data_IF_679845701938
#
_entry.id   IF_679845701938
#
_cell.length_a   1.000
_cell.length_b   1.000
_cell.length_c   1.000
_cell.angle_alpha   90.00
_cell.angle_beta   90.00
_cell.angle_gamma   90.00
#
_symmetry.space_group_name_H-M   'P 1'
#
loop_
_entity.id
_entity.type
_entity.pdbx_description
1 polymer ?
#
# COMPACT_ATOMS: atom_id res chain seq x y z
N UNK A 1 -7.69 -6.40 -26.82
CA UNK A 1 -8.05 -7.18 -26.23
C UNK A 1 -7.86 -7.09 -25.10
N UNK A 2 -8.70 -7.14 -23.87
CA UNK A 2 -8.71 -6.93 -22.62
C UNK A 2 -8.16 -7.84 -21.61
N UNK A 3 -7.07 -8.02 -20.84
CA UNK A 3 -6.30 -9.21 -20.35
C UNK A 3 -7.23 -10.23 -19.56
N UNK A 4 -8.40 -9.34 -19.30
CA UNK A 4 -9.51 -10.46 -18.30
C UNK A 4 -10.10 -11.30 -19.42
N UNK A 5 -9.91 -11.14 -20.59
CA UNK A 5 -10.66 -11.95 -21.69
C UNK A 5 -9.55 -13.59 -21.87
N UNK A 6 -8.74 -12.95 -21.29
CA UNK A 6 -7.20 -14.52 -21.59
C UNK A 6 -7.15 -15.52 -20.56
N UNK A 7 -8.05 -14.65 -18.76
CA UNK A 7 -7.83 -15.34 -17.55
C UNK A 7 -9.07 -16.58 -17.61
N UNK A 8 -10.19 -16.32 -18.56
CA UNK A 8 -11.22 -17.22 -18.47
C UNK A 8 -10.81 -18.63 -18.93
N UNK A 9 -9.71 -18.78 -19.32
CA UNK A 9 -9.45 -19.81 -20.42
C UNK A 9 -7.76 -20.77 -19.87
N UNK A 10 -8.28 -20.45 -18.73
CA UNK A 10 -6.37 -21.20 -18.00
C UNK A 10 -7.02 -21.98 -16.26
N UNK A 11 -6.60 -23.06 -16.44
CA UNK A 11 -7.13 -23.52 -15.31
C UNK A 11 -6.59 -23.16 -14.03
N UNK A 12 -7.51 -23.16 -12.98
CA UNK A 12 -6.95 -22.62 -11.62
C UNK A 12 -5.13 -22.57 -11.07
N UNK A 13 -5.26 -23.79 -11.42
CA UNK A 13 -3.32 -24.14 -11.26
C UNK A 13 -2.48 -23.52 -11.76
N UNK A 14 -2.77 -23.31 -12.92
CA UNK A 14 -1.89 -23.00 -14.14
C UNK A 14 -1.80 -21.37 -13.70
N UNK A 15 -3.62 -20.70 -13.38
CA UNK A 15 -3.59 -19.41 -12.77
C UNK A 15 -2.54 -18.68 -11.55
N UNK A 16 -2.38 -20.04 -10.51
CA UNK A 16 -1.81 -19.88 -9.51
C UNK A 16 -0.54 -19.59 -9.52
N UNK A 17 0.17 -20.40 -10.39
CA UNK A 17 1.18 -20.49 -11.17
C UNK A 17 2.40 -19.34 -11.48
N UNK A 18 1.20 -18.84 -12.39
CA UNK A 18 1.79 -17.58 -13.21
C UNK A 18 1.64 -16.26 -12.19
N UNK A 19 0.78 -16.58 -11.34
CA UNK A 19 0.53 -15.44 -10.21
C UNK A 19 1.68 -15.38 -9.40
N UNK A 20 2.45 -16.04 -9.01
CA UNK A 20 3.22 -16.58 -7.73
C UNK A 20 4.66 -16.14 -8.18
N UNK A 21 4.54 -16.36 -10.02
CA UNK A 21 6.08 -16.53 -10.63
C UNK A 21 5.90 -15.09 -10.95
N UNK A 22 5.14 -14.21 -10.87
CA UNK A 22 4.79 -12.89 -11.66
C UNK A 22 6.24 -11.70 -10.66
N UNK A 23 7.07 -11.05 -11.74
CA UNK A 23 7.89 -10.25 -10.96
C UNK A 23 6.71 -9.06 -10.69
N UNK A 24 6.00 -8.56 -10.77
CA UNK A 24 5.08 -7.39 -10.52
C UNK A 24 4.32 -7.63 -9.21
N UNK A 25 4.18 -6.30 -8.54
CA UNK A 25 3.55 -6.43 -7.28
C UNK A 25 2.24 -6.82 -7.44
N UNK A 26 1.56 -8.16 -6.97
CA UNK A 26 0.23 -8.44 -7.22
C UNK A 26 -0.74 -8.79 -5.65
N UNK A 27 -1.80 -8.29 -5.51
CA UNK A 27 -3.00 -8.64 -4.27
C UNK A 27 -4.05 -9.57 -5.47
N UNK A 28 -3.91 -10.74 -4.48
CA UNK A 28 -4.56 -11.94 -4.83
C UNK A 28 -5.87 -12.76 -3.64
N UNK A 29 -6.56 -12.24 -4.13
CA UNK A 29 -7.34 -13.27 -2.95
C UNK A 29 -7.34 -14.69 -3.33
N UNK A 30 -7.33 -15.85 -2.18
CA UNK A 30 -7.32 -17.73 -2.40
C UNK A 30 -8.22 -17.39 -1.58
N UNK A 31 -9.37 -18.85 -1.72
CA UNK A 31 -10.34 -19.43 -1.55
C UNK A 31 -8.97 -20.53 -0.36
N UNK A 32 -9.39 -20.59 0.99
CA UNK A 32 -8.70 -22.07 1.48
C UNK A 32 -8.45 -23.27 0.95
N UNK A 33 -9.15 -23.75 0.52
CA UNK A 33 -9.60 -25.08 -0.26
C UNK A 33 -8.58 -24.98 -1.21
N UNK A 34 -8.13 -23.60 -2.09
CA UNK A 34 -7.06 -24.18 -2.81
C UNK A 34 -5.62 -23.90 -2.15
N UNK A 35 -5.58 -23.33 -1.01
CA UNK A 35 -3.96 -23.54 -0.37
C UNK A 35 -3.49 -24.76 -0.67
N UNK A 36 -3.83 -25.94 -0.14
CA UNK A 36 -3.27 -27.18 -0.07
C UNK A 36 -2.55 -27.39 -1.94
N UNK A 37 -3.43 -26.94 -2.49
CA UNK A 37 -2.52 -27.19 -4.01
C UNK A 37 -1.87 -26.24 -4.54
N UNK A 38 -1.76 -25.42 -3.37
CA UNK A 38 -0.59 -24.48 -4.22
C UNK A 38 0.48 -24.83 -3.29
N UNK A 39 0.92 -25.71 -2.37
CA UNK A 39 2.06 -25.97 -2.15
C UNK A 39 1.78 -28.23 -2.58
N UNK A 40 1.30 -28.18 -3.03
CA UNK A 40 1.25 -29.66 -4.41
C UNK A 40 1.62 -28.99 -5.55
N UNK A 41 1.76 -28.14 -5.61
CA UNK A 41 2.20 -27.58 -7.40
C UNK A 41 3.09 -26.89 -7.38
N UNK A 42 3.96 -27.04 -6.16
CA UNK A 42 5.17 -26.03 -5.21
C UNK A 42 5.59 -24.58 -5.96
N UNK A 43 4.75 -24.19 -6.01
CA UNK A 43 4.26 -22.57 -6.39
C UNK A 43 5.04 -21.93 -5.14
N UNK A 44 6.26 -21.75 -4.99
CA UNK A 44 7.32 -20.78 -4.63
C UNK A 44 6.68 -19.17 -4.52
N UNK A 45 6.09 -19.37 -3.01
CA UNK A 45 5.66 -18.27 -2.64
C UNK A 45 6.58 -17.13 -1.54
N UNK A 46 7.84 -17.78 -1.63
CA UNK A 46 8.62 -16.99 0.05
C UNK A 46 8.87 -15.72 -0.11
N UNK A 47 8.70 -15.33 -1.31
CA UNK A 47 9.00 -13.45 -1.36
C UNK A 47 7.27 -12.90 -1.14
N UNK A 48 5.96 -14.14 -0.74
CA UNK A 48 4.81 -13.43 -0.71
C UNK A 48 4.66 -12.98 0.79
N UNK A 49 3.71 -11.96 0.77
CA UNK A 49 2.65 -11.91 2.41
C UNK A 49 1.80 -12.46 2.05
N UNK A 50 1.56 -13.37 2.96
CA UNK A 50 0.31 -14.23 2.99
C UNK A 50 -0.51 -14.03 4.63
N UNK A 51 -1.97 -13.69 4.12
CA UNK A 51 -2.61 -13.43 5.53
C UNK A 51 -3.47 -14.49 5.16
N UNK A 52 -3.53 -15.19 6.21
CA UNK A 52 -5.05 -16.57 6.30
C UNK A 52 -5.84 -15.26 7.45
N UNK A 53 -6.99 -15.17 6.76
CA UNK A 53 -7.95 -14.63 8.00
C UNK A 53 -8.98 -15.54 8.30
N UNK A 54 -8.54 -16.83 8.30
CA UNK A 54 -9.63 -17.89 9.39
C UNK A 54 -8.57 -17.81 10.39
N UNK A 55 -7.23 -18.61 10.21
CA UNK A 55 -6.32 -18.26 11.70
C UNK A 55 -5.72 -17.00 12.05
N UNK A 56 -6.21 -16.20 11.27
CA UNK A 56 -5.60 -14.45 11.94
C UNK A 56 -3.96 -14.56 12.13
N UNK A 57 -3.40 -14.88 11.23
CA UNK A 57 -2.28 -14.78 10.60
C UNK A 57 -1.25 -13.99 9.88
N UNK A 58 -0.05 -13.87 9.76
CA UNK A 58 0.28 -12.89 8.89
C UNK A 58 2.25 -13.93 8.37
N UNK A 59 2.61 -14.26 7.58
CA UNK A 59 3.43 -15.19 7.05
C UNK A 59 4.16 -14.54 6.31
N UNK A 60 4.90 -13.94 6.31
CA UNK A 60 6.57 -12.76 5.74
C UNK A 60 7.75 -13.00 5.79
N UNK A 61 8.63 -13.04 4.70
CA UNK A 61 10.06 -13.26 5.17
C UNK A 61 10.30 -11.51 5.16
N UNK A 62 9.53 -10.31 4.91
CA UNK A 62 9.36 -8.85 5.02
C UNK A 62 9.81 -8.69 6.27
N UNK A 63 10.20 -7.45 6.79
CA UNK A 63 9.77 -6.48 8.30
C UNK A 63 9.28 -5.31 7.37
N UNK A 64 8.61 -5.06 6.73
CA UNK A 64 8.49 -4.20 6.06
C UNK A 64 7.34 -3.01 7.20
N UNK A 65 6.69 -3.11 8.40
CA UNK A 65 6.21 -2.58 9.51
C UNK A 65 7.41 -2.25 10.12
N UNK A 66 8.72 -2.59 10.56
CA UNK A 66 9.91 -1.60 10.97
C UNK A 66 10.16 -0.34 10.14
N UNK A 67 10.20 -0.28 8.76
CA UNK A 67 10.36 0.72 8.15
C UNK A 67 9.18 1.74 8.06
N UNK A 68 8.18 1.53 8.93
CA UNK A 68 7.21 3.08 8.90
C UNK A 68 7.77 3.64 10.50
N UNK A 69 7.36 5.12 10.00
CA UNK A 69 7.43 5.79 11.12
C UNK A 69 6.81 5.20 12.64
N UNK A 70 7.39 5.26 13.71
CA UNK A 70 6.73 4.92 15.09
C UNK A 70 5.86 5.31 15.59
N UNK A 71 6.27 6.85 14.92
CA UNK A 71 4.87 8.14 15.42
C UNK A 71 3.84 7.96 14.62
N UNK A 72 3.76 7.44 12.90
CA UNK A 72 2.53 6.86 12.65
C UNK A 72 1.82 5.77 13.06
N UNK A 73 3.16 4.96 12.96
CA UNK A 73 2.27 3.11 13.19
C UNK A 73 1.97 3.76 14.84
N UNK A 74 1.97 3.96 15.76
CA UNK A 74 1.39 4.37 17.09
C UNK A 74 0.36 5.10 17.11
N UNK A 75 0.15 6.04 16.02
CA UNK A 75 -1.13 6.50 16.02
C UNK A 75 -2.50 5.62 15.42
N UNK A 76 -1.83 5.09 14.03
CA UNK A 76 -2.60 4.18 13.36
C UNK A 76 -3.22 3.29 14.60
N UNK A 77 -2.15 2.28 15.22
CA UNK A 77 -2.45 1.52 16.50
C UNK A 77 -3.48 2.05 17.34
N UNK A 78 -3.64 3.09 17.85
CA UNK A 78 -4.22 3.86 18.80
C UNK A 78 -5.70 4.23 18.35
N UNK A 79 -5.87 4.58 17.11
CA UNK A 79 -6.74 4.84 16.30
C UNK A 79 -7.71 3.72 16.08
N UNK A 80 -7.12 2.47 15.49
CA UNK A 80 -7.82 1.22 15.44
C UNK A 80 -7.81 0.60 16.65
N UNK A 81 -7.39 0.66 18.02
CA UNK A 81 -7.96 0.04 18.74
C UNK A 81 -9.84 -0.34 19.15
N UNK A 82 -10.27 -1.27 19.52
CA UNK A 82 -11.10 -1.61 19.34
C UNK A 82 -12.38 -0.71 19.98
N UNK A 83 -11.81 -0.43 21.74
CA UNK A 83 -12.31 1.13 22.07
C UNK A 83 -13.00 2.05 21.42
N UNK A 84 -11.63 3.10 20.48
CA UNK A 84 -11.65 4.06 19.66
C UNK A 84 -12.60 4.09 18.45
N UNK A 85 -12.83 2.67 18.20
CA UNK A 85 -13.34 2.50 16.99
C UNK A 85 -14.97 1.91 16.80
N UNK A 86 -14.93 1.24 18.59
CA UNK A 86 -16.63 1.38 18.98
C UNK A 86 -17.30 2.69 18.88
N UNK A 87 -16.86 3.31 19.98
CA UNK A 87 -16.75 4.84 20.10
C UNK A 87 -17.02 5.75 18.94
N UNK A 88 -16.58 5.67 17.69
CA UNK A 88 -16.39 5.99 16.84
C UNK A 88 -17.15 5.82 15.69
N UNK A 89 -17.61 4.48 15.55
CA UNK A 89 -18.65 3.77 14.67
C UNK A 89 -19.89 3.95 15.07
N UNK A 90 -20.22 4.13 16.04
CA UNK A 90 -21.44 4.53 16.41
C UNK A 90 -21.57 6.10 16.15
N UNK A 91 -21.36 6.97 15.62
CA UNK A 91 -21.28 8.27 15.41
C UNK A 91 -21.55 8.18 13.90
N UNK A 92 -20.55 7.68 13.17
CA UNK A 92 -20.16 8.41 11.81
C UNK A 92 -19.81 6.51 10.98
N UNK A 93 -19.35 4.93 11.26
CA UNK A 93 -19.37 4.76 10.74
C UNK A 93 -17.82 4.44 9.64
N UNK A 94 -17.21 5.73 9.91
CA UNK A 94 -16.54 6.00 8.31
C UNK A 94 -14.94 5.61 9.49
N UNK A 95 -14.89 4.80 10.89
CA UNK A 95 -13.99 5.59 11.69
C UNK A 95 -12.47 4.65 11.13
N UNK A 96 -12.58 3.62 10.47
CA UNK A 96 -11.10 2.84 10.08
C UNK A 96 -10.65 3.85 8.53
N UNK A 97 -11.95 4.05 7.91
CA UNK A 97 -10.98 5.06 7.22
C UNK A 97 -10.42 5.97 7.52
N UNK A 98 -11.31 6.98 8.08
CA UNK A 98 -10.59 7.79 9.09
C UNK A 98 -9.26 7.57 9.50
N UNK A 99 -9.14 6.71 10.48
CA UNK A 99 -7.97 6.39 10.61
C UNK A 99 -6.33 5.87 9.78
N UNK A 100 -7.05 5.59 8.69
CA UNK A 100 -5.71 5.32 7.72
C UNK A 100 -5.49 6.57 6.92
N UNK A 101 -6.74 7.05 6.73
CA UNK A 101 -6.44 8.48 5.80
C UNK A 101 -5.59 9.52 6.41
N UNK A 102 -5.64 8.99 7.87
CA UNK A 102 -4.93 10.92 9.15
C UNK A 102 -3.77 9.60 8.95
N UNK A 103 -3.09 8.89 8.97
CA UNK A 103 -1.55 8.09 8.94
C UNK A 103 -0.91 8.61 7.48
N UNK A 104 -2.25 7.98 6.27
CA UNK A 104 -1.81 9.03 5.19
C UNK A 104 -1.22 10.27 5.12
N UNK A 105 -2.05 11.27 5.58
CA UNK A 105 -1.47 12.57 5.54
C UNK A 105 -0.67 12.63 6.89
N UNK A 106 -0.01 12.53 7.24
CA UNK A 106 0.97 12.18 8.67
C UNK A 106 2.00 11.57 7.67
N UNK A 107 2.06 10.75 6.69
CA UNK A 107 3.30 10.40 5.96
C UNK A 107 3.74 11.00 4.87
N UNK A 108 2.63 11.32 4.21
CA UNK A 108 2.41 11.99 2.83
C UNK A 108 2.41 13.74 2.13
N UNK A 109 1.48 14.34 3.45
CA UNK A 109 0.96 15.44 3.29
C UNK A 109 2.17 16.97 3.10
N UNK A 110 3.34 16.21 3.04
CA UNK A 110 4.17 17.38 2.63
C UNK A 110 4.55 17.70 1.29
N UNK A 111 3.65 16.28 0.26
CA UNK A 111 3.81 16.42 -0.97
C UNK A 111 3.42 17.57 -1.49
N UNK A 112 2.46 18.93 -0.87
CA UNK A 112 2.35 20.31 -1.64
C UNK A 112 3.45 20.89 -1.20
N UNK A 113 4.23 20.68 -0.92
CA UNK A 113 5.30 21.75 -0.48
C UNK A 113 6.43 21.31 -1.38
N UNK A 114 5.74 20.15 -1.82
CA UNK A 114 7.14 19.70 -2.99
C UNK A 114 7.02 19.70 -4.63
N UNK A 115 5.49 20.68 -5.15
CA UNK A 115 5.09 21.15 -6.12
C UNK A 115 5.36 22.32 -6.02
N UNK A 116 6.36 22.59 -7.52
CA UNK A 116 6.98 23.61 -8.11
C UNK A 116 5.63 24.28 -9.09
N UNK A 117 5.37 25.74 -8.36
CA UNK A 117 4.89 26.33 -9.42
C UNK A 117 5.48 27.53 -10.31
N UNK A 118 5.64 27.45 -11.36
CA UNK A 118 6.87 28.53 -12.46
C UNK A 118 5.64 29.49 -13.06
N UNK A 119 5.95 30.55 -13.06
CA UNK A 119 4.55 31.16 -14.30
C UNK A 119 4.85 30.95 -15.55
N UNK A 120 3.68 30.00 -16.14
CA UNK A 120 3.78 29.56 -17.77
C UNK A 120 4.71 28.53 -17.71
N UNK A 121 5.28 28.22 -16.76
CA UNK A 121 5.89 26.33 -17.15
C UNK A 121 4.57 25.30 -16.19
N UNK A 122 4.38 23.80 -16.67
CA UNK A 122 3.73 22.98 -16.27
C UNK A 122 4.15 23.03 -14.24
N UNK A 123 2.80 22.49 -13.68
CA UNK A 123 2.90 22.04 -11.91
C UNK A 123 4.39 20.46 -12.47
N UNK A 124 4.99 20.94 -11.59
CA UNK A 124 6.22 19.57 -11.32
C UNK A 124 6.27 19.68 -9.82
N UNK A 125 6.46 18.08 -9.62
CA UNK A 125 6.88 17.38 -8.70
C UNK A 125 8.63 17.53 -7.86
N UNK A 126 9.07 17.82 -7.43
CA UNK A 126 10.35 17.79 -6.40
C UNK A 126 10.57 16.87 -5.96
N UNK A 127 10.66 15.62 -5.84
CA UNK A 127 11.24 13.67 -5.18
C UNK A 127 12.13 14.68 -3.81
N UNK A 128 13.14 15.55 -3.44
CA UNK A 128 14.21 16.00 -2.64
C UNK A 128 12.97 16.80 -2.01
N UNK A 129 12.56 18.23 -2.19
CA UNK A 129 12.09 18.72 -1.60
C UNK A 129 10.65 18.22 -0.47
N UNK A 130 9.85 17.02 -1.30
CA UNK A 130 9.59 16.12 -0.62
C UNK A 130 9.67 15.18 0.47
N UNK A 131 10.85 14.83 0.05
CA UNK A 131 11.40 13.78 1.90
C UNK A 131 12.23 14.74 2.13
N UNK A 132 12.41 15.92 2.13
CA UNK A 132 12.78 17.42 3.11
C UNK A 132 12.05 18.26 3.78
N UNK A 133 10.65 17.96 3.43
CA UNK A 133 9.38 18.33 3.84
C UNK A 133 8.87 17.41 5.73
N UNK A 134 9.95 16.47 5.45
CA UNK A 134 9.69 16.18 6.97
C UNK A 134 11.36 16.28 7.64
N UNK A 135 10.98 16.19 8.82
CA UNK A 135 12.35 16.63 10.28
C UNK A 135 12.78 15.17 10.54
N UNK A 136 12.13 14.39 10.65
CA UNK A 136 12.39 13.05 11.44
C UNK A 136 13.29 12.07 10.46
N UNK A 137 14.52 11.44 10.32
CA UNK A 137 14.96 10.87 9.99
C UNK A 137 14.66 9.53 9.20
N UNK A 138 13.65 9.09 10.02
CA UNK A 138 13.06 7.61 10.20
C UNK A 138 11.95 7.63 9.12
N UNK A 139 11.24 8.87 8.88
CA UNK A 139 10.02 9.29 7.96
C UNK A 139 10.87 9.68 6.72
N UNK A 140 11.82 10.66 6.59
CA UNK A 140 13.13 10.59 5.54
C UNK A 140 13.30 9.04 4.54
N UNK A 141 13.52 8.60 5.16
CA UNK A 141 14.05 7.01 4.76
C UNK A 141 12.54 6.29 4.17
N UNK A 142 12.17 6.17 4.86
CA UNK A 142 10.29 6.18 4.69
C UNK A 142 10.52 6.46 3.26
N UNK A 143 10.06 8.02 3.06
CA UNK A 143 9.22 8.71 1.70
C UNK A 143 10.87 8.52 0.70
N UNK A 144 11.52 8.30 0.91
CA UNK A 144 12.66 7.86 0.04
C UNK A 144 12.17 6.07 -0.37
N UNK A 145 12.18 5.44 0.08
CA UNK A 145 11.11 3.91 -0.32
C UNK A 145 9.99 4.52 -1.02
N UNK A 146 9.11 5.17 -0.64
CA UNK A 146 8.18 5.36 -1.34
C UNK A 146 7.85 6.20 -2.72
N UNK A 147 9.27 6.86 -3.11
CA UNK A 147 9.42 7.36 -4.31
C UNK A 147 9.35 6.60 -5.56
N UNK A 148 10.34 5.20 -5.10
CA UNK A 148 10.31 4.53 -5.78
C UNK A 148 9.14 3.38 -6.53
N UNK A 149 7.56 3.43 -5.48
CA UNK A 149 6.26 3.26 -5.94
C UNK A 149 5.86 3.68 -6.53
N UNK A 150 5.53 2.37 -7.92
CA UNK A 150 4.59 3.40 -8.78
C UNK A 150 3.01 3.81 -8.90
N UNK A 151 2.40 3.20 -7.27
CA UNK A 151 1.17 3.70 -6.96
C UNK A 151 1.51 5.44 -6.74
N UNK A 152 2.43 6.01 -5.76
CA UNK A 152 2.93 7.33 -5.21
C UNK A 152 2.82 7.29 -6.26
N UNK A 153 3.62 7.72 -7.37
CA UNK A 153 4.20 8.22 -8.80
C UNK A 153 2.72 8.61 -9.17
N UNK A 154 1.80 7.57 -9.92
CA UNK A 154 0.81 8.00 -9.83
C UNK A 154 -0.19 9.18 -9.28
N UNK A 155 -0.82 9.23 -8.08
CA UNK A 155 -0.74 10.06 -7.46
C UNK A 155 -0.63 11.61 -7.51
N UNK A 156 1.11 11.46 -7.50
CA UNK A 156 1.58 12.54 -7.52
C UNK A 156 0.86 13.65 -9.19
N UNK A 157 1.14 12.33 -10.11
CA UNK A 157 0.56 12.92 -11.43
C UNK A 157 -0.87 13.59 -11.48
N UNK A 158 -1.26 12.72 -11.00
CA UNK A 158 -3.07 13.38 -10.67
C UNK A 158 -3.13 14.51 -10.00
N UNK A 159 -2.75 14.74 -8.62
CA UNK A 159 -2.62 15.47 -8.39
C UNK A 159 -2.17 17.00 -8.70
N UNK A 160 -0.87 16.78 -10.33
CA UNK A 160 -0.28 17.39 -11.14
C UNK A 160 -1.70 18.19 -11.77
N UNK A 161 -2.39 17.10 -12.76
CA UNK A 161 -3.37 17.48 -13.23
C UNK A 161 -4.12 18.03 -12.92
N UNK A 162 -4.79 17.46 -11.83
CA UNK A 162 -6.08 18.64 -11.24
C UNK A 162 -5.57 20.07 -10.67
N UNK A 163 -4.67 20.14 -10.64
CA UNK A 163 -4.08 21.55 -9.89
C UNK A 163 -3.66 22.49 -11.44
N UNK A 164 -3.61 22.13 -12.54
CA UNK A 164 -3.31 22.68 -13.76
C UNK A 164 -4.48 23.31 -14.15
#
# INVERSE_FOLDING_TARGET
RNLTEYYNAVDTANMMQIFASSPIPYLIGVHGNLVPKLTELRVDVADAVVVDLDANTVTTEHDDLANLPEDVLNSLKKDLKSETLRMSMMKTGDAISMAFLKALVKLIGGYRDALKFRPGEPITFDPKAFVQSRSSQSTRAFLEGMLSLQIFMQVCLIAIDDTS
#
